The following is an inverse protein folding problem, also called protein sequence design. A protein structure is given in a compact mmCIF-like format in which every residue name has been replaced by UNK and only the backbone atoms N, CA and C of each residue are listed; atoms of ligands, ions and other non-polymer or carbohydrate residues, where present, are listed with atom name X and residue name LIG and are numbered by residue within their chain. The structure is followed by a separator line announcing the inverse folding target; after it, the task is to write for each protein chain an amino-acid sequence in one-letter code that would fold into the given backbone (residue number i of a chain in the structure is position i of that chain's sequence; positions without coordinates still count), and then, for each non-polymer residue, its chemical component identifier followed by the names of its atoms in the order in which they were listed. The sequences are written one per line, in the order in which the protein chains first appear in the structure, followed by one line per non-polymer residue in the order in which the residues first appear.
data_IF_280107098688
#
_entry.id   IF_280107098688
#
_cell.length_a   1.000
_cell.length_b   1.000
_cell.length_c   1.000
_cell.angle_alpha   90.00
_cell.angle_beta   90.00
_cell.angle_gamma   90.00
#
_symmetry.space_group_name_H-M   'P 1'
#
loop_
_entity.id
_entity.type
_entity.pdbx_description
1 polymer ?
#
# COMPACT_ATOMS: atom_id res chain seq x y z
N UNK A 1 -11.24 14.25 31.75
CA UNK A 1 -10.16 14.51 33.10
C UNK A 1 -8.72 13.34 32.66
N UNK A 2 -7.59 14.12 33.23
CA UNK A 2 -6.37 13.58 32.79
C UNK A 2 -6.44 12.31 34.00
N UNK A 3 -6.12 11.06 33.46
CA UNK A 3 -6.16 9.86 34.27
C UNK A 3 -4.85 9.65 35.29
N UNK A 4 -5.41 9.10 36.28
CA UNK A 4 -4.06 9.01 37.37
C UNK A 4 -2.68 8.25 36.58
N UNK A 5 -1.72 8.35 37.02
CA UNK A 5 -0.83 7.79 37.04
C UNK A 5 -0.65 6.21 37.31
N UNK A 6 -1.26 5.68 38.15
CA UNK A 6 -1.65 4.30 38.46
C UNK A 6 -2.50 3.48 37.38
N UNK A 7 -3.52 4.46 37.15
CA UNK A 7 -4.46 3.87 36.32
C UNK A 7 -4.02 3.79 34.38
N UNK A 8 -3.21 4.73 34.23
CA UNK A 8 -2.52 4.77 33.03
C UNK A 8 -1.12 3.61 32.71
N UNK A 9 -0.58 3.17 33.99
CA UNK A 9 0.13 2.26 34.13
C UNK A 9 -0.91 0.75 33.49
N UNK A 10 -1.94 1.09 34.78
CA UNK A 10 -2.90 -0.40 34.68
C UNK A 10 -3.43 -0.77 33.30
N UNK A 11 -3.62 0.00 32.45
CA UNK A 11 -4.46 0.06 31.40
C UNK A 11 -3.25 0.10 30.08
N UNK A 12 -2.51 0.19 30.52
CA UNK A 12 -0.98 -0.13 29.47
C UNK A 12 -0.59 -1.63 29.91
N UNK A 13 -0.38 -2.23 31.09
CA UNK A 13 -0.18 -3.31 31.35
C UNK A 13 -1.29 -4.42 30.72
N UNK A 14 -2.44 -4.11 31.50
CA UNK A 14 -3.39 -5.04 31.37
C UNK A 14 -4.78 -5.14 29.89
N UNK A 15 -4.59 -4.34 29.25
CA UNK A 15 -5.19 -4.01 28.24
C UNK A 15 -4.46 -3.50 27.11
N UNK A 16 -3.90 -2.75 26.81
CA UNK A 16 -3.18 -1.79 25.28
C UNK A 16 -1.85 -2.96 24.92
N UNK A 17 -1.02 -3.51 26.24
CA UNK A 17 -0.03 -3.93 25.39
C UNK A 17 0.02 -5.42 25.10
N UNK A 18 -1.12 -5.93 25.47
CA UNK A 18 -1.57 -7.55 25.48
C UNK A 18 -1.88 -7.23 23.65
N UNK A 19 -2.95 -6.54 23.59
CA UNK A 19 -3.60 -6.41 22.79
C UNK A 19 -2.96 -5.97 21.46
N UNK A 20 -1.99 -4.92 21.45
CA UNK A 20 -1.10 -4.25 20.51
C UNK A 20 0.35 -5.10 20.22
N UNK A 21 0.38 -6.19 21.27
CA UNK A 21 1.38 -7.51 20.54
C UNK A 21 0.72 -8.11 20.10
N UNK A 22 -0.23 -8.69 20.61
CA UNK A 22 -0.74 -9.95 19.36
C UNK A 22 -1.16 -9.33 18.15
N UNK A 23 -1.93 -8.00 17.75
CA UNK A 23 -1.94 -7.83 16.32
C UNK A 23 -0.79 -7.04 15.65
N UNK A 24 0.57 -6.94 16.59
CA UNK A 24 2.09 -6.60 16.19
C UNK A 24 2.08 -8.15 15.39
N UNK A 25 2.18 -8.96 15.77
CA UNK A 25 2.78 -10.32 15.17
C UNK A 25 2.21 -11.29 14.49
N UNK A 26 0.42 -10.92 14.17
CA UNK A 26 -0.27 -10.65 13.16
C UNK A 26 0.09 -9.67 11.97
N UNK A 27 0.44 -8.93 12.23
CA UNK A 27 0.88 -7.87 11.08
C UNK A 27 2.66 -7.96 10.56
N UNK A 28 3.19 -8.32 11.82
CA UNK A 28 4.82 -8.92 11.08
C UNK A 28 4.82 -10.15 10.22
N UNK A 29 3.62 -11.22 10.51
CA UNK A 29 3.25 -11.86 9.75
C UNK A 29 3.21 -11.47 8.18
N UNK A 30 2.30 -10.16 7.95
CA UNK A 30 1.69 -9.58 6.77
C UNK A 30 2.65 -8.93 6.36
N UNK A 31 3.73 -8.70 7.16
CA UNK A 31 4.70 -7.94 6.53
C UNK A 31 5.73 -8.51 5.54
N UNK A 32 5.83 -9.37 6.53
CA UNK A 32 7.06 -10.44 5.44
C UNK A 32 6.44 -10.69 4.22
N UNK A 33 5.55 -11.11 4.24
CA UNK A 33 4.71 -11.47 3.04
C UNK A 33 4.68 -10.31 1.86
N UNK A 34 4.25 -9.17 2.01
CA UNK A 34 4.10 -7.92 1.48
C UNK A 34 5.34 -7.73 1.72
N UNK A 35 6.32 -7.89 2.36
CA UNK A 35 8.06 -7.77 1.35
C UNK A 35 8.69 -9.01 1.03
N UNK A 36 9.93 -8.75 0.77
CA UNK A 36 10.80 -10.02 0.28
C UNK A 36 10.80 -11.12 0.95
N UNK A 37 10.17 -11.71 2.25
CA UNK A 37 10.59 -12.56 3.17
C UNK A 37 9.48 -12.79 3.69
N UNK A 38 9.05 -14.31 2.59
CA UNK A 38 7.56 -14.95 2.49
C UNK A 38 8.40 -15.70 3.67
N UNK A 39 6.72 -16.28 4.32
CA UNK A 39 7.22 -17.78 5.03
C UNK A 39 8.37 -18.98 4.53
N UNK A 40 9.29 -19.45 5.26
CA UNK A 40 9.70 -20.42 4.29
C UNK A 40 9.19 -21.62 3.98
N UNK A 41 9.40 -22.20 2.90
CA UNK A 41 8.85 -23.47 2.46
C UNK A 41 9.34 -24.43 3.27
N UNK A 42 8.25 -25.19 3.86
CA UNK A 42 8.38 -26.64 4.85
C UNK A 42 9.12 -27.67 4.04
N UNK A 43 10.33 -27.81 4.42
CA UNK A 43 10.97 -28.52 3.31
C UNK A 43 10.71 -29.98 4.34
N UNK A 44 11.05 -31.18 3.77
CA UNK A 44 11.25 -32.30 4.85
C UNK A 44 12.17 -32.24 5.47
N UNK A 45 12.76 -32.98 6.16
CA UNK A 45 13.92 -33.27 7.42
C UNK A 45 14.95 -33.54 6.70
N UNK A 46 15.38 -34.18 6.02
CA UNK A 46 15.91 -35.24 4.87
C UNK A 46 16.39 -33.95 4.02
N UNK A 47 16.23 -32.25 3.68
CA UNK A 47 16.40 -31.69 2.74
C UNK A 47 18.08 -31.39 3.14
N UNK A 48 18.83 -31.06 1.80
CA UNK A 48 20.32 -30.54 2.10
C UNK A 48 20.27 -29.21 1.57
N UNK A 49 21.14 -28.29 2.09
CA UNK A 49 21.89 -26.98 1.65
C UNK A 49 21.30 -26.72 0.41
N UNK A 50 21.60 -27.80 -0.82
CA UNK A 50 20.77 -27.19 -1.78
C UNK A 50 19.68 -26.96 -1.57
N UNK A 51 18.53 -28.03 -1.16
CA UNK A 51 17.23 -28.06 -0.77
C UNK A 51 16.92 -26.59 -0.61
N UNK A 52 17.35 -26.12 0.52
CA UNK A 52 16.81 -24.51 1.37
C UNK A 52 17.79 -23.67 -0.01
N UNK A 53 18.54 -23.60 -0.43
CA UNK A 53 18.75 -22.67 -1.13
C UNK A 53 17.80 -22.94 -2.77
N UNK A 54 17.44 -23.17 -3.50
CA UNK A 54 16.69 -23.60 -3.83
C UNK A 54 15.61 -22.65 -3.37
N UNK A 55 14.96 -23.12 -2.28
CA UNK A 55 14.12 -22.62 -1.64
C UNK A 55 13.80 -21.45 -1.74
N UNK A 56 15.30 -20.21 -1.09
CA UNK A 56 15.30 -19.37 -1.09
C UNK A 56 15.36 -18.39 -2.30
N UNK A 57 15.78 -19.29 -3.64
CA UNK A 57 15.71 -18.88 -4.36
C UNK A 57 13.86 -18.39 -5.24
N UNK A 58 12.91 -19.32 -4.82
CA UNK A 58 11.77 -19.18 -5.27
C UNK A 58 10.90 -18.02 -4.43
N UNK A 59 11.49 -17.21 -3.84
CA UNK A 59 10.72 -16.53 -3.38
C UNK A 59 10.85 -15.03 -3.92
N UNK A 60 9.10 -15.10 -4.54
CA UNK A 60 8.69 -13.76 -5.39
C UNK A 60 7.54 -13.31 -4.60
N UNK A 61 8.18 -11.54 -4.31
CA UNK A 61 6.63 -10.63 -3.72
C UNK A 61 5.73 -10.53 -4.76
N UNK A 62 5.32 -11.83 -4.95
CA UNK A 62 3.40 -11.35 -5.57
C UNK A 62 2.53 -10.19 -5.20
N UNK A 63 2.29 -10.37 -3.93
CA UNK A 63 1.63 -9.64 -3.23
C UNK A 63 1.51 -7.72 -2.99
N UNK A 64 3.34 -7.31 -2.98
CA UNK A 64 3.96 -5.98 -3.04
C UNK A 64 3.55 -5.91 -4.31
N UNK A 65 2.88 -6.10 -5.49
CA UNK A 65 2.73 -5.80 -6.45
C UNK A 65 0.80 -5.00 -6.53
N UNK A 66 0.49 -6.13 -5.69
CA UNK A 66 -0.68 -6.18 -5.69
C UNK A 66 -1.11 -4.66 -4.88
N UNK A 67 -0.53 -4.72 -3.93
CA UNK A 67 -0.49 -3.51 -3.21
C UNK A 67 -0.16 -2.35 -4.01
N UNK A 68 0.86 -2.29 -4.69
CA UNK A 68 1.37 -1.21 -5.15
C UNK A 68 0.93 -0.57 -6.49
N UNK A 69 0.26 -1.82 -7.03
CA UNK A 69 -0.43 -1.07 -8.45
C UNK A 69 -1.85 -0.57 -7.81
N UNK A 70 -2.43 -0.50 -6.78
CA UNK A 70 -3.64 0.16 -6.79
C UNK A 70 -3.20 1.22 -5.75
N UNK A 71 -2.07 1.42 -4.85
CA UNK A 71 -1.62 2.99 -4.52
C UNK A 71 -1.20 3.64 -5.62
N UNK A 72 -0.89 3.35 -6.55
CA UNK A 72 -0.56 4.43 -7.67
C UNK A 72 -1.32 4.72 -8.30
N UNK A 73 -2.50 4.77 -7.87
CA UNK A 73 -4.30 4.95 -8.25
C UNK A 73 -4.57 5.91 -7.19
N UNK A 74 -3.94 5.63 -6.37
CA UNK A 74 -4.64 6.55 -4.94
C UNK A 74 -3.70 8.09 -4.77
N UNK A 75 -4.20 9.49 -5.36
CA UNK A 75 -3.28 10.25 -4.96
C UNK A 75 -4.08 11.76 -5.09
N UNK A 76 -4.57 11.96 -3.46
CA UNK A 76 -5.26 13.25 -3.29
C UNK A 76 -4.56 14.74 -3.91
N UNK A 77 -5.19 15.28 -4.73
CA UNK A 77 -5.05 17.04 -5.29
C UNK A 77 -5.37 18.09 -4.81
N UNK A 78 -6.48 17.86 -4.33
CA UNK A 78 -7.33 19.11 -3.65
C UNK A 78 -8.40 18.62 -2.02
N UNK A 79 -8.71 19.54 -1.88
CA UNK A 79 -9.67 19.87 -1.04
C UNK A 79 -10.48 20.59 -1.11
N UNK A 80 -11.87 20.63 -0.97
CA UNK A 80 -13.12 21.16 -2.04
C UNK A 80 -14.25 21.19 -0.81
N UNK A 81 -14.40 22.50 -0.33
CA UNK A 81 -15.88 23.04 0.51
C UNK A 81 -17.14 23.33 0.05
N UNK A 82 -17.78 23.01 0.35
CA UNK A 82 -19.16 23.40 0.08
C UNK A 82 -19.61 24.83 -0.15
N UNK A 83 -18.99 25.79 0.82
CA UNK A 83 -18.85 26.98 1.29
C UNK A 83 -18.13 27.77 0.19
N UNK A 84 -17.28 27.25 -0.50
CA UNK A 84 -16.84 28.15 -1.23
C UNK A 84 -17.19 27.53 -3.17
N UNK A 85 -18.32 27.86 -3.20
CA UNK A 85 -19.15 26.88 -4.40
C UNK A 85 -17.64 27.13 -5.73
N UNK A 86 -17.64 26.23 -6.29
CA UNK A 86 -16.61 25.56 -7.11
C UNK A 86 -15.38 26.69 -6.92
N UNK A 87 -14.84 26.76 -5.81
CA UNK A 87 -13.48 26.68 -6.10
C UNK A 87 -12.71 26.08 -5.11
N UNK A 88 -11.39 25.44 -5.34
CA UNK A 88 -10.80 24.68 -4.08
C UNK A 88 -10.07 25.49 -2.93
N UNK A 89 -10.13 24.43 -2.02
CA UNK A 89 -9.18 25.51 -1.36
C UNK A 89 -7.45 25.81 -1.68
N UNK A 90 -6.87 26.70 -1.43
CA UNK A 90 -5.91 27.74 -1.48
C UNK A 90 -4.83 27.38 -0.75
N UNK A 91 -3.46 27.20 -1.26
CA UNK A 91 -2.59 26.75 0.04
C UNK A 91 -1.89 27.66 0.57
N UNK A 92 -2.00 28.72 -0.27
CA UNK A 92 -1.91 29.98 0.40
C UNK A 92 -3.00 30.57 1.57
N UNK A 93 -3.94 30.33 1.01
CA UNK A 93 -5.04 30.89 2.47
C UNK A 93 -4.87 30.33 3.56
N UNK A 94 -5.05 30.52 4.58
CA UNK A 94 -5.17 29.86 6.17
C UNK A 94 -6.18 28.98 5.71
N UNK A 95 -5.47 27.31 6.53
CA UNK A 95 -6.75 26.16 6.39
C UNK A 95 -6.09 25.38 6.09
N UNK A 96 -6.99 24.26 6.50
CA UNK A 96 -6.03 22.06 6.24
C UNK A 96 -5.31 22.20 5.07
N UNK A 97 -5.72 23.05 4.24
CA UNK A 97 -4.91 22.78 2.35
C UNK A 97 -3.61 23.09 2.81
N UNK A 98 -3.12 24.40 3.59
CA UNK A 98 -1.89 24.90 4.01
C UNK A 98 -1.38 23.76 4.67
N UNK A 99 -1.71 23.83 5.83
CA UNK A 99 -1.26 22.40 6.58
C UNK A 99 -0.80 21.30 6.31
N UNK A 100 -1.96 21.04 5.17
CA UNK A 100 -1.21 19.71 4.14
C UNK A 100 0.13 19.67 3.87
N UNK A 101 -0.06 20.96 2.70
CA UNK A 101 1.35 21.16 1.57
C UNK A 101 2.59 20.89 3.07
N UNK A 102 2.05 21.80 3.60
CA UNK A 102 3.41 22.24 4.89
C UNK A 102 3.61 20.89 5.19
N UNK A 103 3.10 20.14 6.05
CA UNK A 103 3.19 18.72 6.72
C UNK A 103 3.76 17.98 5.38
N UNK A 104 4.20 18.23 4.48
CA UNK A 104 4.84 17.29 3.21
C UNK A 104 3.55 16.10 2.83
N UNK A 105 2.73 16.52 2.96
CA UNK A 105 1.34 15.41 2.90
C UNK A 105 1.16 14.96 1.72
N UNK A 106 1.50 15.39 0.66
CA UNK A 106 1.48 15.27 -0.90
C UNK A 106 2.31 13.69 -1.14
N UNK A 107 3.55 13.77 -0.44
CA UNK A 107 4.80 12.59 -0.41
C UNK A 107 3.74 11.84 0.41
N UNK A 108 3.38 12.03 1.86
CA UNK A 108 3.32 10.90 3.04
C UNK A 108 2.15 10.34 2.97
N UNK A 109 0.74 10.87 1.94
CA UNK A 109 -0.60 10.16 1.11
C UNK A 109 -0.46 8.81 1.30
N UNK A 110 0.99 8.56 0.28
CA UNK A 110 1.19 7.09 -0.38
C UNK A 110 1.70 6.02 0.40
N UNK A 111 2.48 6.74 1.79
CA UNK A 111 2.85 5.72 2.91
C UNK A 111 1.70 5.08 3.59
N UNK A 112 0.97 6.04 3.79
CA UNK A 112 -0.52 5.90 4.49
C UNK A 112 -1.01 5.15 3.69
N UNK A 113 -1.69 5.29 2.11
CA UNK A 113 -2.30 4.30 1.43
C UNK A 113 -1.95 2.93 1.53
N UNK A 114 -0.52 3.16 1.41
CA UNK A 114 0.15 1.47 1.28
C UNK A 114 -0.07 1.02 2.33
N UNK A 115 0.32 1.24 3.92
CA UNK A 115 0.17 0.88 4.88
C UNK A 115 -1.18 0.43 5.02
N UNK A 116 -2.44 1.15 4.76
CA UNK A 116 -3.63 1.01 4.83
C UNK A 116 -4.05 -0.31 3.77
N UNK A 117 -3.63 -0.33 3.09
CA UNK A 117 -3.75 -1.40 1.81
C UNK A 117 -2.94 -3.21 2.24
N UNK A 118 -1.49 -2.65 2.73
CA UNK A 118 -0.92 -3.86 3.52
C UNK A 118 -1.84 -4.68 4.35
N UNK A 119 -1.80 -3.64 5.90
CA UNK A 119 -2.54 -4.35 6.48
C UNK A 119 -3.68 -4.45 7.08
N UNK A 120 -4.34 -3.49 6.34
CA UNK A 120 -5.79 -3.47 6.30
C UNK A 120 -6.09 -1.77 7.13
N UNK A 121 -5.20 -1.71 8.12
CA UNK A 121 -5.37 -0.26 8.42
C UNK A 121 -4.15 0.76 8.46
N UNK A 122 -4.15 1.82 9.06
CA UNK A 122 -3.15 3.09 8.82
C UNK A 122 -3.95 4.09 9.77
N UNK A 123 -2.81 4.74 10.31
CA UNK A 123 -3.18 5.84 11.22
C UNK A 123 -2.42 7.24 11.23
N UNK A 124 -3.20 8.41 11.00
CA UNK A 124 -2.70 9.77 11.04
C UNK A 124 -2.87 10.65 12.36
N UNK A 125 -2.01 10.45 13.00
CA UNK A 125 -1.71 11.50 14.25
C UNK A 125 -1.54 12.79 13.57
N UNK A 126 -2.17 13.41 14.16
CA UNK A 126 -3.15 15.31 13.85
C UNK A 126 -2.84 15.84 15.64
N UNK A 127 -1.35 16.42 16.36
CA UNK A 127 -1.23 17.05 16.94
C UNK A 127 -1.05 18.28 17.21
N UNK A 128 -1.75 19.20 17.77
CA UNK A 128 -1.60 20.50 17.80
C UNK A 128 -0.07 20.75 17.78
N UNK A 129 0.36 22.18 17.00
CA UNK A 129 1.80 22.37 16.86
C UNK A 129 1.40 24.07 16.26
N UNK A 130 3.02 24.67 15.90
CA UNK A 130 2.97 25.76 15.53
C UNK A 130 3.71 25.65 14.31
N UNK A 131 3.64 27.13 13.32
CA UNK A 131 4.54 26.96 12.22
C UNK A 131 5.97 27.47 12.46
N UNK A 132 6.96 27.05 12.66
CA UNK A 132 8.53 27.51 12.70
C UNK A 132 8.52 28.82 12.40
N UNK A 133 8.27 29.13 11.11
CA UNK A 133 8.14 30.33 10.99
C UNK A 133 7.77 31.42 11.17
N UNK A 134 6.36 30.97 11.14
CA UNK A 134 5.39 32.48 11.00
C UNK A 134 5.01 32.24 12.56
N UNK A 135 5.20 31.57 13.32
CA UNK A 135 4.39 30.98 14.40
C UNK A 135 2.96 30.39 15.00
N UNK A 136 2.41 30.93 14.32
CA UNK A 136 0.87 30.64 13.73
C UNK A 136 0.77 29.10 14.24
N UNK A 137 -0.39 29.30 14.75
CA UNK A 137 -0.83 27.74 15.22
C UNK A 137 -0.91 26.77 13.95
N UNK A 138 -0.55 25.66 13.43
CA UNK A 138 -0.69 24.78 12.18
C UNK A 138 -0.55 23.39 13.25
N UNK A 139 -1.55 22.31 12.39
CA UNK A 139 -1.42 21.26 12.98
C UNK A 139 -0.56 20.37 12.73
N UNK A 140 0.38 18.85 13.34
CA UNK A 140 0.89 18.31 12.91
C UNK A 140 0.93 16.98 12.40
N UNK A 141 0.78 16.90 11.41
CA UNK A 141 -0.02 15.16 10.50
C UNK A 141 1.30 14.56 10.44
N UNK A 142 1.70 13.71 10.98
CA UNK A 142 2.11 12.29 11.23
C UNK A 142 1.25 10.86 10.43
N UNK A 143 1.91 10.40 9.55
CA UNK A 143 1.13 9.20 9.03
C UNK A 143 1.98 7.65 10.38
N UNK A 144 1.28 7.36 10.75
CA UNK A 144 1.91 5.82 11.52
C UNK A 144 1.60 4.80 11.03
N UNK A 145 2.69 3.77 11.26
CA UNK A 145 2.41 1.95 10.96
C UNK A 145 1.40 1.94 12.11
N UNK A 146 0.39 0.76 11.62
CA UNK A 146 -0.23 -0.03 12.33
C UNK A 146 0.41 -0.87 13.25
N UNK A 147 1.57 -0.94 12.83
CA UNK A 147 2.61 -2.53 14.02
C UNK A 147 3.51 -1.28 14.70
N UNK A 148 2.85 -0.32 15.14
CA UNK A 148 3.83 0.47 15.71
C UNK A 148 2.55 1.37 16.82
N UNK A 149 1.15 1.34 16.08
CA UNK A 149 0.64 2.02 16.68
C UNK A 149 -0.96 1.15 16.47
N UNK A 150 -1.90 1.45 17.39
CA UNK A 150 -3.48 0.46 18.05
C UNK A 150 -4.07 1.58 18.77
N UNK A 151 -5.15 1.43 18.54
CA UNK A 151 -6.47 2.30 18.50
C UNK A 151 -7.41 1.37 19.09
N UNK A 152 -8.06 1.63 20.27
CA UNK A 152 -8.97 1.23 20.58
C UNK A 152 -10.65 1.95 20.73
N UNK A 153 -11.59 1.13 20.01
CA UNK A 153 -12.83 1.66 19.54
C UNK A 153 -13.92 1.35 21.01
N UNK A 154 -14.68 1.84 21.03
CA UNK A 154 -15.70 1.49 21.76
C UNK A 154 -17.11 0.48 21.20
N UNK A 155 -16.88 0.90 19.67
CA UNK A 155 -17.31 -0.08 18.54
C UNK A 155 -16.65 0.23 17.42
N UNK A 156 -15.68 -0.43 17.26
CA UNK A 156 -14.64 -0.78 15.84
C UNK A 156 -15.47 -0.22 14.47
N UNK A 157 -16.84 -0.33 14.22
CA UNK A 157 -17.25 -0.42 13.55
C UNK A 157 -17.85 0.97 12.47
N UNK A 158 -18.57 1.65 13.83
CA UNK A 158 -19.20 2.32 13.46
C UNK A 158 -18.62 3.92 14.50
N UNK A 159 -17.24 3.78 15.25
CA UNK A 159 -17.02 4.98 15.81
C UNK A 159 -15.77 5.80 14.71
N UNK A 160 -16.27 6.96 15.34
CA UNK A 160 -14.90 7.95 14.08
C UNK A 160 -13.81 7.75 14.79
N UNK A 161 -13.85 7.69 16.65
CA UNK A 161 -12.54 7.93 17.23
C UNK A 161 -12.26 7.52 17.90
N UNK A 162 -11.46 6.71 18.32
CA UNK A 162 -11.06 5.72 19.51
C UNK A 162 -11.12 6.42 20.72
N UNK A 163 -11.20 5.69 21.88
CA UNK A 163 -11.44 6.20 23.05
C UNK A 163 -10.17 5.79 23.88
N UNK A 164 -8.97 5.23 23.35
CA UNK A 164 -7.58 4.85 23.75
C UNK A 164 -6.66 4.91 22.37
N UNK A 165 -5.77 4.88 22.38
CA UNK A 165 -4.36 4.88 21.82
C UNK A 165 -3.12 4.42 22.53
N UNK A 166 -2.59 3.68 21.67
CA UNK A 166 -0.83 3.40 22.49
C UNK A 166 -0.19 3.57 21.05
N UNK A 167 0.86 4.28 21.44
CA UNK A 167 1.83 4.36 20.06
C UNK A 167 3.40 3.78 20.70
N UNK A 168 4.33 2.66 19.99
CA UNK A 168 5.03 1.94 20.08
C UNK A 168 5.87 2.77 19.58
N UNK A 169 7.35 3.78 20.39
CA UNK A 169 8.92 3.56 19.94
C UNK A 169 9.89 2.84 20.01
N UNK A 170 10.67 2.96 19.70
CA UNK A 170 11.82 2.66 19.57
C UNK A 170 12.60 3.65 20.35
N UNK A 171 13.40 3.56 21.22
CA UNK A 171 14.75 3.70 22.02
C UNK A 171 16.03 3.06 22.04
N UNK A 172 17.02 3.68 21.95
CA UNK A 172 17.98 3.37 21.17
C UNK A 172 18.65 1.76 22.09
N UNK A 173 17.97 1.22 23.01
CA UNK A 173 18.65 -0.26 23.78
C UNK A 173 17.03 -1.28 23.67
N UNK A 174 17.72 -2.66 22.95
CA UNK A 174 17.00 -3.98 22.52
C UNK A 174 15.76 -3.47 23.53
N UNK A 175 15.82 -3.79 24.52
CA UNK A 175 14.61 -4.33 25.63
C UNK A 175 13.87 -2.27 25.90
N UNK A 176 14.29 -1.53 26.00
CA UNK A 176 13.27 -0.54 26.26
C UNK A 176 12.67 0.57 25.57
N UNK A 177 11.25 0.31 25.54
CA UNK A 177 10.34 1.12 24.56
C UNK A 177 10.21 2.31 25.52
N UNK A 178 10.06 3.14 24.41
CA UNK A 178 9.01 4.44 24.69
C UNK A 178 7.70 4.09 24.28
N UNK A 179 6.24 4.19 24.99
CA UNK A 179 5.38 3.96 25.02
C UNK A 179 4.71 5.45 25.16
N UNK A 180 3.28 5.94 23.59
CA UNK A 180 2.77 6.94 23.90
C UNK A 180 1.29 6.62 24.44
N UNK A 181 0.74 6.77 25.07
CA UNK A 181 -1.08 6.48 25.11
C UNK A 181 -1.81 7.47 25.27
N UNK A 182 -2.28 7.93 24.35
CA UNK A 182 -3.29 9.31 24.37
C UNK A 182 -4.55 8.89 24.50
N UNK A 183 -5.67 9.55 25.17
CA UNK A 183 -6.75 9.36 25.29
C UNK A 183 -7.18 11.18 24.35
N UNK A 184 -8.76 11.29 25.19
CA UNK A 184 -9.11 12.35 24.56
C UNK A 184 -8.53 14.01 24.95
N UNK A 185 -8.01 13.78 26.10
CA UNK A 185 -7.27 15.35 26.91
C UNK A 185 -5.91 15.48 26.73
N UNK A 186 -5.21 14.42 27.06
CA UNK A 186 -4.01 14.47 27.12
C UNK A 186 -3.09 12.91 26.37
N UNK A 187 -1.57 13.27 26.00
CA UNK A 187 -0.65 12.28 26.01
C UNK A 187 0.12 11.32 27.02
N UNK A 188 0.21 10.49 27.34
CA UNK A 188 0.90 9.86 28.68
C UNK A 188 1.96 9.44 27.99
N UNK A 189 3.07 9.40 28.23
CA UNK A 189 4.23 8.78 28.00
C UNK A 189 4.84 7.88 29.02
N UNK A 190 5.10 6.17 28.94
CA UNK A 190 5.37 5.37 29.62
C UNK A 190 6.46 4.60 29.48
N UNK A 191 7.68 4.23 29.92
CA UNK A 191 8.60 3.28 29.60
C UNK A 191 8.32 1.67 29.57
N UNK A 192 8.37 1.23 28.80
CA UNK A 192 8.13 -0.27 28.69
C UNK A 192 9.43 -0.77 28.76
N UNK A 193 9.91 -2.04 29.72
CA UNK A 193 11.11 -3.03 29.30
C UNK A 193 10.56 -4.61 29.16
N UNK A 194 10.94 -4.76 28.03
CA UNK A 194 10.80 -5.34 27.02
C UNK A 194 10.75 -7.06 27.86
N UNK A 195 12.05 -7.08 28.65
CA UNK A 195 12.63 -7.88 28.88
C UNK A 195 11.96 -8.48 30.43
N UNK A 196 11.17 -7.41 31.40
CA UNK A 196 10.96 -7.36 32.98
C UNK A 196 9.76 -7.21 32.85
N UNK A 197 8.79 -6.80 31.89
CA UNK A 197 7.56 -6.16 31.41
C UNK A 197 7.23 -5.07 32.30
N UNK A 198 8.19 -4.84 33.05
CA UNK A 198 8.52 -3.31 33.78
C UNK A 198 7.83 -1.91 33.17
N UNK A 199 6.53 -1.19 33.64
CA UNK A 199 6.06 -0.13 32.97
C UNK A 199 6.71 1.05 33.79
N UNK A 200 7.16 2.02 33.69
CA UNK A 200 7.77 3.32 34.48
C UNK A 200 6.55 4.18 33.56
N UNK A 201 6.03 5.43 34.49
CA UNK A 201 5.13 6.16 33.69
C UNK A 201 6.76 7.45 33.96
N UNK A 202 6.29 8.25 32.52
CA UNK A 202 7.38 9.52 32.68
C UNK A 202 6.91 10.51 32.82
N UNK A 203 6.11 11.09 31.94
CA UNK A 203 5.18 12.31 31.80
C UNK A 203 3.83 12.23 31.66
N UNK A 204 3.05 13.39 31.50
CA UNK A 204 1.86 13.34 30.82
C UNK A 204 2.02 14.92 30.04
N UNK A 205 1.63 15.14 29.01
CA UNK A 205 0.94 16.31 28.27
C UNK A 205 -0.14 16.73 27.96
N UNK A 206 -0.70 17.54 28.37
CA UNK A 206 -2.49 18.04 27.78
C UNK A 206 -2.33 18.73 25.97
N UNK A 207 -2.99 17.97 25.17
CA UNK A 207 -3.40 18.43 24.15
C UNK A 207 -4.45 19.00 24.25
N UNK A 208 -5.57 18.75 24.90
CA UNK A 208 -6.37 19.65 24.67
C UNK A 208 -7.99 19.41 23.48
N UNK A 209 -7.39 18.75 22.81
CA UNK A 209 -8.51 18.70 21.36
C UNK A 209 -9.95 18.07 21.76
N UNK A 210 -10.44 17.21 22.71
CA UNK A 210 -11.73 17.11 23.04
C UNK A 210 -11.99 15.95 21.90
N UNK A 211 -11.18 15.06 21.42
CA UNK A 211 -10.64 13.66 21.00
C UNK A 211 -9.54 13.16 21.02
N UNK A 212 -9.69 11.67 20.76
CA UNK A 212 -7.91 11.08 20.33
C UNK A 212 -7.71 11.59 19.07
N UNK A 213 -6.26 12.30 18.92
CA UNK A 213 -6.06 12.90 17.91
C UNK A 213 -5.39 12.03 16.61
N UNK A 214 -5.81 10.95 16.41
CA UNK A 214 -5.46 10.09 15.93
C UNK A 214 -6.88 9.53 14.64
N UNK A 215 -6.82 10.02 13.51
CA UNK A 215 -7.49 9.30 12.36
C UNK A 215 -7.48 8.07 11.87
N UNK A 216 -8.23 6.66 11.70
CA UNK A 216 -8.05 5.67 11.30
C UNK A 216 -8.10 5.44 10.06
N UNK A 217 -7.26 5.00 8.70
CA UNK A 217 -7.50 4.62 7.75
C UNK A 217 -7.67 3.14 7.45
N UNK A 218 -8.60 2.46 6.84
CA UNK A 218 -9.56 1.38 6.75
C UNK A 218 -9.49 1.37 5.29
N UNK A 219 -8.84 -0.24 4.78
CA UNK A 219 -9.41 -0.64 3.80
C UNK A 219 -10.22 -0.88 3.32
N UNK A 220 -10.83 -1.66 3.48
CA UNK A 220 -12.43 -2.56 3.70
C UNK A 220 -12.77 -2.47 5.75
N UNK A 221 -13.89 -1.56 5.95
CA UNK A 221 -14.05 -1.96 7.07
C UNK A 221 -15.34 -2.62 6.63
N UNK A 222 -15.84 -3.67 7.59
CA UNK A 222 -17.05 -4.49 7.79
C UNK A 222 -17.87 -4.25 8.65
N UNK A 223 -18.92 -4.27 8.97
CA UNK A 223 -19.75 -4.45 10.12
C UNK A 223 -19.56 -4.97 11.19
N UNK A 224 -18.47 -5.63 11.24
CA UNK A 224 -17.71 -6.52 12.55
C UNK A 224 -16.60 -5.65 12.82
N UNK A 225 -16.61 -4.74 12.38
CA UNK A 225 -15.19 -3.57 12.55
C UNK A 225 -14.29 -4.28 11.92
N UNK A 226 -13.86 -5.21 11.61
CA UNK A 226 -12.86 -5.48 11.08
C UNK A 226 -12.01 -5.08 10.22
N UNK A 227 -10.78 -4.84 9.59
CA UNK A 227 -10.53 -4.04 8.81
C UNK A 227 -9.29 -5.40 8.25
N UNK A 228 -9.24 -5.89 6.86
CA UNK A 228 -8.38 -6.22 6.00
C UNK A 228 -7.64 -5.74 4.91
N UNK A 229 -6.11 -6.31 5.08
CA UNK A 229 -5.53 -5.74 3.86
C UNK A 229 -6.09 -6.71 2.76
N UNK A 230 -4.84 -5.83 1.16
CA UNK A 230 -4.93 -6.53 0.06
C UNK A 230 -4.04 -7.78 0.24
N UNK A 231 -3.26 -7.51 1.34
CA UNK A 231 -1.87 -8.83 0.98
C UNK A 231 -2.50 -10.61 1.76
N UNK A 232 -3.27 -10.23 3.29
CA UNK A 232 -3.24 -11.60 4.01
C UNK A 232 -4.52 -12.51 3.16
N UNK A 233 -5.75 -11.90 2.85
CA UNK A 233 -6.33 -12.46 1.56
C UNK A 233 -5.52 -13.72 0.68
N UNK A 234 -4.67 -13.17 0.07
CA UNK A 234 -3.92 -13.74 -1.22
C UNK A 234 -2.72 -14.58 -0.83
N UNK A 235 -2.43 -14.58 1.08
CA UNK A 235 -1.17 -15.00 1.17
C UNK A 235 -1.18 -16.89 0.83
N UNK A 236 -1.92 -17.39 0.54
CA UNK A 236 -2.43 -18.79 0.30
C UNK A 236 -1.79 -19.06 -1.39
N UNK A 237 -2.33 -18.13 -2.14
CA UNK A 237 -2.26 -18.31 -3.73
C UNK A 237 -1.00 -18.14 -3.40
N UNK A 238 0.03 -16.99 -3.08
CA UNK A 238 1.24 -16.73 -3.27
C UNK A 238 2.15 -17.90 -2.93
N UNK A 239 1.86 -18.29 -1.71
CA UNK A 239 2.45 -19.47 -1.00
C UNK A 239 2.30 -20.61 -2.22
N UNK A 240 1.18 -20.84 -2.89
CA UNK A 240 1.44 -22.40 -4.02
C UNK A 240 2.43 -21.47 -5.31
N UNK A 241 2.18 -20.53 -5.43
CA UNK A 241 3.05 -20.14 -6.53
C UNK A 241 4.60 -20.15 -6.16
N UNK A 242 5.23 -19.64 -5.07
CA UNK A 242 6.63 -19.88 -4.97
C UNK A 242 6.49 -21.52 -4.13
N UNK A 243 5.81 -22.29 -4.30
CA UNK A 243 6.31 -23.64 -4.09
C UNK A 243 6.04 -24.35 -5.38
N UNK A 244 5.57 -24.17 -6.27
CA UNK A 244 5.62 -24.36 -7.65
C UNK A 244 6.97 -23.94 -8.18
N UNK A 245 6.76 -22.70 -7.96
CA UNK A 245 8.10 -22.37 -8.62
C UNK A 245 9.60 -23.42 -8.33
N UNK A 246 9.59 -23.32 -6.56
CA UNK A 246 10.63 -24.05 -6.31
C UNK A 246 10.70 -25.22 -6.59
N UNK A 247 10.11 -26.13 -7.03
CA UNK A 247 9.50 -27.32 -7.53
C UNK A 247 10.19 -27.47 -8.86
N UNK A 248 10.03 -26.29 -9.64
CA UNK A 248 9.99 -26.35 -11.16
C UNK A 248 11.55 -26.27 -10.69
N UNK A 249 12.99 -25.24 -10.22
CA UNK A 249 13.83 -25.04 -9.91
C UNK A 249 14.15 -26.61 -9.15
N UNK A 250 13.90 -27.60 -8.13
CA UNK A 250 14.16 -28.77 -8.25
C UNK A 250 14.38 -29.73 -9.50
N UNK A 251 13.53 -29.94 -10.15
CA UNK A 251 13.12 -30.73 -11.60
C UNK A 251 14.74 -30.09 -12.81
N UNK A 252 14.82 -28.44 -12.81
CA UNK A 252 15.99 -27.99 -13.25
C UNK A 252 16.89 -28.33 -13.07
N UNK A 253 17.04 -28.56 -11.43
CA UNK A 253 18.66 -29.12 -11.03
C UNK A 253 18.63 -30.31 -11.04
N UNK A 254 17.92 -30.97 -10.99
CA UNK A 254 18.02 -32.68 -10.63
C UNK A 254 17.97 -33.66 -11.22
N UNK A 255 17.04 -32.73 -12.98
CA UNK A 255 15.91 -33.80 -13.60
C UNK A 255 16.37 -33.65 -15.21
N UNK A 256 17.40 -32.28 -15.38
CA UNK A 256 17.90 -31.93 -16.66
C UNK A 256 18.14 -32.23 -17.40
N UNK A 257 18.85 -34.18 -17.01
CA UNK A 257 19.49 -34.97 -18.30
C UNK A 257 18.81 -35.57 -18.56
N UNK A 258 19.19 -36.54 -19.23
CA UNK A 258 18.86 -37.37 -19.77
C UNK A 258 19.53 -38.31 -19.24
N UNK A 259 19.25 -39.67 -18.36
CA UNK A 259 19.58 -40.62 -17.59
C UNK A 259 20.04 -41.62 -18.73
N UNK A 260 21.13 -42.28 -19.15
CA UNK A 260 21.42 -43.57 -20.44
C UNK A 260 21.45 -44.74 -19.27
N UNK A 261 21.11 -45.41 -19.35
CA UNK A 261 20.82 -46.85 -18.92
C UNK A 261 20.79 -48.30 -19.68
N UNK A 262 21.26 -49.13 -19.04
CA UNK A 262 21.80 -50.08 -19.39
C UNK A 262 21.29 -51.22 -18.99
N UNK A 263 20.61 -52.09 -19.62
CA UNK A 263 19.90 -53.65 -19.02
C UNK A 263 20.49 -54.59 -19.27
N UNK A 264 20.82 -55.64 -18.31
CA UNK A 264 21.33 -56.64 -18.80
C UNK A 264 22.94 -57.48 -18.60
N UNK A 265 23.43 -55.91 -18.18
CA UNK A 265 25.42 -55.95 -17.92
C UNK A 265 25.16 -56.50 -16.27
N UNK A 266 26.53 -57.77 -16.44
CA UNK A 266 26.53 -57.75 -15.13
C UNK A 266 27.26 -56.53 -14.53
N UNK A 267 27.05 -56.51 -12.83
CA UNK A 267 26.93 -55.31 -11.87
C UNK A 267 28.63 -55.71 -12.05
N UNK A 268 29.66 -54.10 -11.88
CA UNK A 268 30.96 -54.49 -11.73
C UNK A 268 31.31 -54.45 -10.51
N UNK A 269 32.42 -55.97 -10.67
CA UNK A 269 33.23 -56.03 -9.63
C UNK A 269 33.95 -55.05 -9.07
N UNK A 270 34.93 -54.37 -9.47
CA UNK A 270 35.44 -53.33 -9.20
C UNK A 270 35.07 -51.90 -9.20
N UNK A 271 35.61 -50.63 -8.39
CA UNK A 271 35.28 -49.93 -8.71
C UNK A 271 36.64 -48.88 -9.91
N UNK A 272 37.01 -49.00 -10.12
CA UNK A 272 37.91 -48.73 -11.41
C UNK A 272 36.61 -48.61 -12.68
N UNK A 273 35.86 -50.63 -13.16
CA UNK A 273 35.48 -51.11 -13.85
C UNK A 273 34.07 -50.21 -13.93
N UNK A 274 33.48 -50.05 -12.36
CA UNK A 274 32.17 -49.34 -12.48
C UNK A 274 32.84 -47.63 -13.21
N UNK A 275 34.09 -47.03 -13.06
CA UNK A 275 34.43 -45.59 -13.40
C UNK A 275 34.02 -45.55 -15.17
N UNK A 276 35.08 -46.83 -15.44
CA UNK A 276 34.95 -46.83 -17.12
C UNK A 276 34.19 -47.19 -17.51
N UNK A 277 33.06 -47.87 -16.94
CA UNK A 277 31.56 -48.13 -17.59
C UNK A 277 30.77 -46.92 -17.36
N UNK A 278 30.69 -46.31 -16.88
CA UNK A 278 30.48 -44.76 -16.43
C UNK A 278 30.97 -43.94 -17.47
N UNK A 279 32.11 -43.72 -17.50
CA UNK A 279 33.09 -43.51 -18.87
C UNK A 279 32.75 -43.19 -20.49
N UNK A 280 32.37 -44.76 -20.22
CA UNK A 280 32.12 -44.98 -21.52
C UNK A 280 30.24 -44.53 -22.01
N UNK A 281 29.70 -44.46 -21.31
CA UNK A 281 28.03 -44.44 -21.05
C UNK A 281 28.11 -42.70 -21.14
N UNK A 282 29.06 -41.77 -20.60
CA UNK A 282 28.99 -40.52 -20.81
C UNK A 282 29.42 -39.83 -22.05
N UNK A 283 30.28 -40.70 -22.74
CA UNK A 283 31.25 -39.89 -23.58
C UNK A 283 31.22 -40.72 -25.01
N UNK A 284 30.77 -41.91 -25.38
CA UNK A 284 30.96 -42.28 -26.63
C UNK A 284 29.12 -41.93 -26.94
N UNK A 285 29.41 -41.82 -28.52
CA UNK A 285 27.71 -41.80 -29.19
C UNK A 285 27.20 -43.25 -29.65
N UNK A 286 27.96 -43.98 -29.93
CA UNK A 286 27.55 -46.00 -30.24
C UNK A 286 27.71 -46.59 -29.01
N UNK A 287 27.13 -47.19 -28.15
CA UNK A 287 26.99 -47.95 -27.38
C UNK A 287 27.30 -49.54 -28.06
N UNK A 288 28.09 -50.31 -27.73
CA UNK A 288 28.05 -51.61 -28.17
C UNK A 288 28.29 -52.74 -26.91
N UNK A 289 27.43 -53.83 -27.47
CA UNK A 289 26.85 -54.93 -25.82
C UNK A 289 27.73 -56.58 -26.33
N UNK A 290 28.35 -57.14 -26.12
CA UNK A 290 28.81 -58.28 -26.35
C UNK A 290 27.33 -59.18 -26.36
N UNK A 291 26.78 -59.55 -25.04
CA UNK A 291 25.55 -60.09 -25.47
C UNK A 291 24.15 -59.65 -25.77
N UNK A 292 23.45 -60.37 -26.65
CA UNK A 292 22.30 -59.99 -27.93
C UNK A 292 21.18 -59.48 -27.10
N UNK A 293 21.29 -59.66 -25.31
CA UNK A 293 19.92 -59.54 -24.39
C UNK A 293 20.20 -58.06 -23.59
N UNK A 294 21.10 -57.73 -24.00
CA UNK A 294 21.71 -56.07 -23.51
C UNK A 294 20.97 -55.38 -24.37
N UNK A 295 20.32 -54.55 -23.38
CA UNK A 295 19.12 -53.29 -23.98
C UNK A 295 19.40 -51.78 -23.29
N UNK A 296 20.20 -51.31 -24.27
CA UNK A 296 20.35 -49.34 -24.24
C UNK A 296 18.87 -48.91 -23.99
N UNK A 297 18.92 -47.81 -23.16
CA UNK A 297 17.70 -46.94 -22.90
C UNK A 297 18.25 -45.62 -22.54
N UNK A 298 17.04 -44.78 -22.78
CA UNK A 298 17.12 -43.11 -21.76
C UNK A 298 16.14 -43.45 -21.06
N UNK A 299 16.39 -42.67 -20.07
CA UNK A 299 15.42 -42.46 -19.07
C UNK A 299 14.99 -40.87 -19.36
N UNK A 300 13.65 -40.35 -19.96
CA UNK A 300 13.43 -39.78 -20.08
C UNK A 300 13.47 -38.14 -19.05
N UNK A 301 13.78 -36.84 -19.49
CA UNK A 301 13.95 -35.99 -18.86
C UNK A 301 12.35 -35.51 -18.01
N UNK A 302 12.57 -35.07 -16.95
CA UNK A 302 10.92 -34.53 -16.41
C UNK A 302 10.52 -33.22 -17.32
N UNK A 303 9.49 -33.17 -18.06
CA UNK A 303 9.50 -31.89 -18.82
C UNK A 303 8.67 -30.87 -17.95
N UNK A 304 9.27 -29.80 -18.34
CA UNK A 304 8.84 -28.80 -17.38
C UNK A 304 7.60 -27.95 -17.65
N UNK A 305 6.76 -28.73 -18.64
CA UNK A 305 5.60 -27.66 -19.65
C UNK A 305 4.44 -27.84 -18.78
N UNK A 306 4.28 -28.73 -17.39
CA UNK A 306 3.01 -28.99 -16.59
C UNK A 306 3.32 -27.73 -15.16
N UNK A 307 5.07 -27.66 -15.05
CA UNK A 307 5.00 -26.21 -14.15
C UNK A 307 4.95 -25.32 -14.19
N UNK A 308 5.07 -24.81 -15.68
CA UNK A 308 5.25 -23.79 -16.15
C UNK A 308 3.42 -23.14 -16.57
N UNK A 309 2.82 -24.06 -16.72
CA UNK A 309 1.55 -23.95 -17.11
C UNK A 309 0.44 -24.10 -15.67
N UNK A 310 1.23 -24.48 -14.19
CA UNK A 310 0.67 -24.52 -12.82
C UNK A 310 1.23 -23.02 -12.51
N UNK A 311 2.69 -22.87 -12.86
CA UNK A 311 2.36 -21.31 -12.28
C UNK A 311 2.01 -20.39 -12.79
N UNK A 312 1.15 -20.19 -14.10
CA UNK A 312 0.70 -19.59 -14.96
C UNK A 312 -1.00 -19.45 -14.64
N UNK A 313 -1.09 -20.69 -13.98
CA UNK A 313 -2.33 -20.81 -13.73
C UNK A 313 -2.96 -19.64 -12.15
N UNK A 314 -1.87 -20.23 -11.08
CA UNK A 314 -1.53 -19.65 -9.91
C UNK A 314 -1.48 -18.14 -9.98
N UNK A 315 -1.15 -17.37 -11.18
CA UNK A 315 -0.85 -15.50 -11.61
C UNK A 315 -1.96 -15.61 -11.91
N UNK A 316 -2.77 -16.01 -12.70
CA UNK A 316 -4.11 -15.67 -13.21
C UNK A 316 -5.24 -16.01 -11.95
N UNK A 317 -4.84 -17.12 -11.33
CA UNK A 317 -5.73 -16.95 -9.61
C UNK A 317 -5.19 -15.54 -9.41
N UNK A 318 -4.43 -15.39 -8.83
CA UNK A 318 -4.24 -14.34 -8.59
C UNK A 318 -4.41 -12.79 -8.56
N UNK A 319 -4.42 -12.73 -10.20
CA UNK A 319 -5.04 -11.60 -10.89
C UNK A 319 -6.44 -11.67 -10.59
N UNK A 320 -7.10 -12.73 -10.82
CA UNK A 320 -9.04 -12.46 -10.55
C UNK A 320 -9.41 -12.14 -9.29
N UNK A 321 -8.69 -12.86 -8.22
CA UNK A 321 -9.27 -12.67 -6.93
C UNK A 321 -9.03 -11.19 -6.19
N UNK A 322 -7.59 -10.89 -6.48
CA UNK A 322 -6.98 -9.36 -6.08
C UNK A 322 -7.49 -8.43 -6.89
N UNK A 323 -8.34 -8.61 -8.35
CA UNK A 323 -8.70 -7.66 -9.30
C UNK A 323 -7.49 -6.68 -9.58
N UNK A 324 -6.56 -7.60 -9.92
CA UNK A 324 -5.10 -6.91 -10.63
C UNK A 324 -5.35 -7.16 -11.88
N UNK A 325 -4.84 -6.15 -12.39
CA UNK A 325 -5.15 -6.92 -14.30
C UNK A 325 -3.99 -7.46 -14.25
N UNK A 326 -4.26 -9.23 -15.42
CA UNK A 326 -3.67 -9.63 -15.99
C UNK A 326 -2.25 -9.43 -16.73
N UNK A 327 -2.09 -8.37 -16.89
CA UNK A 327 -1.31 -7.68 -17.66
C UNK A 327 0.12 -7.48 -16.62
N UNK A 328 -0.45 -7.33 -15.32
CA UNK A 328 0.47 -6.91 -14.21
C UNK A 328 1.58 -8.39 -13.88
N UNK A 329 1.31 -9.49 -14.14
CA UNK A 329 1.50 -10.51 -13.53
C UNK A 329 1.85 -11.31 -15.19
N UNK A 330 1.28 -11.19 -16.59
CA UNK A 330 1.60 -11.98 -17.46
C UNK A 330 1.42 -11.05 -18.53
N UNK A 331 1.63 -11.63 -20.23
CA UNK A 331 2.68 -10.92 -21.06
C UNK A 331 1.03 -10.56 -21.81
N UNK A 332 0.75 -9.17 -22.09
CA UNK A 332 0.07 -8.71 -22.98
C UNK A 332 0.09 -9.44 -25.02
N UNK A 333 -0.83 -9.70 -25.28
CA UNK A 333 -1.29 -10.61 -26.83
C UNK A 333 -2.13 -10.41 -26.96
N UNK A 334 -2.50 -9.79 -28.38
CA UNK A 334 -3.44 -9.13 -29.07
C UNK A 334 -4.76 -8.67 -28.66
N UNK A 335 -4.60 -8.06 -27.44
CA UNK A 335 -6.11 -7.21 -27.23
C UNK A 335 -6.14 -6.10 -27.33
N UNK A 336 -7.48 -5.72 -28.20
CA UNK A 336 -7.90 -4.46 -28.42
C UNK A 336 -7.85 -3.28 -27.37
N UNK A 337 -8.48 -2.48 -27.37
CA UNK A 337 -8.78 -0.52 -26.46
C UNK A 337 -9.60 -1.63 -25.55
N UNK A 338 -10.84 -2.37 -26.27
CA UNK A 338 -12.34 -2.84 -25.48
C UNK A 338 -11.65 -3.67 -24.54
N UNK A 339 -10.72 -4.42 -24.54
CA UNK A 339 -10.21 -5.65 -23.98
C UNK A 339 -9.18 -5.47 -22.82
N UNK A 340 -8.79 -4.32 -23.64
CA UNK A 340 -7.65 -3.91 -21.89
C UNK A 340 -8.68 -3.03 -20.73
N UNK A 341 -9.52 -2.12 -21.45
CA UNK A 341 -10.63 -1.80 -20.25
C UNK A 341 -11.66 -2.41 -19.79
N UNK A 342 -11.73 -3.39 -20.35
CA UNK A 342 -12.94 -4.60 -19.64
C UNK A 342 -11.86 -5.60 -18.76
N UNK A 343 -10.20 -5.24 -19.04
CA UNK A 343 -9.42 -6.23 -17.94
C UNK A 343 -9.23 -5.24 -16.85
N UNK A 344 -9.28 -3.42 -16.94
CA UNK A 344 -9.15 -2.73 -15.75
C UNK A 344 -10.23 -2.82 -15.28
N UNK A 345 -11.54 -2.79 -15.38
CA UNK A 345 -12.75 -2.73 -14.80
C UNK A 345 -12.88 -2.97 -13.43
N UNK A 346 -12.40 -3.86 -13.08
CA UNK A 346 -12.36 -5.13 -11.48
C UNK A 346 -11.53 -3.59 -11.04
N UNK A 347 -10.17 -3.57 -11.50
CA UNK A 347 -9.63 -2.30 -10.47
C UNK A 347 -9.87 -1.54 -10.59
N UNK A 348 -10.31 -0.31 -11.34
CA UNK A 348 -10.70 1.05 -11.71
C UNK A 348 -11.84 0.85 -10.29
N UNK A 349 -13.09 -0.33 -10.07
CA UNK A 349 -13.99 -0.68 -9.03
C UNK A 349 -13.65 -0.43 -7.86
N UNK A 350 -12.23 -1.54 -7.67
CA UNK A 350 -11.62 -1.26 -6.75
C UNK A 350 -11.08 0.20 -6.05
N UNK A 351 -10.06 0.37 -7.00
CA UNK A 351 -9.71 2.23 -6.62
C UNK A 351 -10.58 2.78 -6.56
N UNK A 352 -12.41 3.07 -6.87
CA UNK A 352 -12.98 3.78 -6.72
C UNK A 352 -13.36 3.60 -5.34
N UNK A 353 -13.58 2.11 -4.58
CA UNK A 353 -14.08 1.76 -3.23
C UNK A 353 -13.07 2.01 -2.40
N UNK A 354 -12.00 2.26 -2.54
CA UNK A 354 -10.50 3.13 -1.82
C UNK A 354 -10.77 4.88 -1.63
N UNK A 355 -11.09 5.18 -2.76
CA UNK A 355 -10.77 6.33 -2.87
C UNK A 355 -12.03 6.81 -1.96
N UNK A 356 -13.30 6.38 -1.80
CA UNK A 356 -14.10 6.48 -0.26
C UNK A 356 -13.99 6.66 0.43
N UNK A 357 -13.57 5.18 0.62
CA UNK A 357 -12.95 4.68 2.20
C UNK A 357 -11.33 5.76 2.97
N UNK A 358 -10.53 5.77 2.03
CA UNK A 358 -9.28 6.79 2.64
C UNK A 358 -9.71 8.40 2.28
N UNK A 359 -11.30 8.72 1.10
CA UNK A 359 -11.69 9.84 1.23
C UNK A 359 -11.82 10.44 2.61
N UNK A 360 -12.59 9.81 2.87
CA UNK A 360 -13.76 9.74 4.11
C UNK A 360 -12.50 10.15 5.78
N UNK A 361 -11.83 9.27 5.30
CA UNK A 361 -10.45 8.97 6.28
C UNK A 361 -9.38 10.78 6.08
N UNK A 362 -9.35 11.16 4.98
CA UNK A 362 -9.06 12.17 4.57
C UNK A 362 -9.61 13.71 5.36
N UNK A 363 -10.74 13.32 5.30
CA UNK A 363 -11.48 14.43 5.60
C UNK A 363 -11.70 14.84 6.85
N UNK A 364 -11.81 13.99 7.54
CA UNK A 364 -11.59 13.68 8.78
C UNK A 364 -10.66 14.06 9.32
N UNK A 365 -9.53 14.13 8.71
CA UNK A 365 -8.02 14.64 9.01
C UNK A 365 -7.81 16.17 8.82
N UNK A 366 -8.58 16.32 7.98
CA UNK A 366 -8.63 17.90 7.06
C UNK A 366 -9.23 18.61 8.74
N UNK A 367 -10.35 17.55 8.90
CA UNK A 367 -11.58 18.67 9.51
C UNK A 367 -10.66 18.77 11.28
N UNK A 368 -9.75 17.77 11.46
CA UNK A 368 -9.27 17.78 12.77
C UNK A 368 -8.36 18.42 12.87
N UNK A 369 -7.39 18.70 11.68
CA UNK A 369 -6.66 20.04 11.59
C UNK A 369 -6.97 21.29 11.59
N UNK A 370 -7.81 21.78 11.12
CA UNK A 370 -8.79 22.59 11.13
C UNK A 370 -9.32 23.05 12.41
N UNK A 371 -9.83 22.02 13.46
CA UNK A 371 -10.48 22.08 14.50
C UNK A 371 -9.26 22.77 15.35
N UNK A 372 -8.02 22.37 15.15
CA UNK A 372 -6.32 22.16 16.16
C UNK A 372 -6.33 24.17 15.79
N UNK A 373 -6.22 24.54 14.17
CA UNK A 373 -6.03 25.77 14.25
C UNK A 373 -7.05 27.05 14.30
N UNK A 374 -7.79 26.25 14.80
CA UNK A 374 -9.32 27.77 14.79
C UNK A 374 -9.89 27.49 14.22
N UNK A 375 -10.15 26.94 13.14
CA UNK A 375 -11.25 26.94 12.02
C UNK A 375 -12.37 26.11 12.11
N UNK A 376 -13.04 27.07 12.89
CA UNK A 376 -14.42 25.96 12.87
C UNK A 376 -15.09 25.91 12.05
N UNK A 377 -15.21 26.89 10.84
CA UNK A 377 -15.82 26.95 9.98
C UNK A 377 -16.01 25.55 8.62
N UNK A 378 -14.78 25.13 8.59
CA UNK A 378 -13.85 24.18 8.35
C UNK A 378 -14.61 22.82 8.99
N UNK A 379 -13.83 22.71 10.25
CA UNK A 379 -14.20 21.77 11.14
C UNK A 379 -15.50 20.97 11.25
N UNK A 380 -16.39 22.04 11.18
CA UNK A 380 -17.94 21.74 11.21
C UNK A 380 -18.49 21.44 9.41
N UNK A 381 -17.38 21.19 8.75
CA UNK A 381 -18.15 21.18 6.97
C UNK A 381 -18.74 19.79 6.62
N UNK A 382 -19.43 19.37 7.07
CA UNK A 382 -19.98 18.39 6.22
C UNK A 382 -20.07 17.64 5.12
N UNK A 383 -19.75 18.56 3.90
CA UNK A 383 -19.69 18.33 2.13
C UNK A 383 -18.04 18.38 2.13
N UNK A 384 -17.33 18.36 3.30
CA UNK A 384 -15.95 18.45 3.16
C UNK A 384 -15.82 17.48 1.79
N UNK A 385 -14.68 17.59 0.70
CA UNK A 385 -14.64 16.32 0.37
C UNK A 385 -13.19 16.44 -0.20
N UNK A 386 -12.65 15.10 -0.54
CA UNK A 386 -11.17 15.15 -1.75
C UNK A 386 -11.26 15.18 -3.18
N UNK A 387 -10.69 15.91 -3.50
CA UNK A 387 -10.60 15.24 -5.03
C UNK A 387 -9.14 14.51 -5.12
N UNK A 388 -9.42 13.77 -6.24
CA UNK A 388 -8.51 12.20 -6.51
C UNK A 388 -7.92 12.78 -8.21
N UNK A 389 -7.12 13.00 -7.95
CA UNK A 389 -6.08 12.88 -9.04
C UNK A 389 -6.32 11.64 -10.15
N UNK A 390 -6.53 12.09 -11.58
CA UNK A 390 -6.55 11.36 -12.64
C UNK A 390 -5.90 10.79 -13.09
N UNK A 391 -4.88 9.58 -12.94
CA UNK A 391 -3.57 8.83 -12.82
C UNK A 391 -3.94 7.89 -14.04
N UNK A 392 -5.30 7.43 -14.48
CA UNK A 392 -5.63 6.75 -15.56
C UNK A 392 -4.78 7.00 -17.01
N UNK A 393 -3.49 6.20 -17.43
CA UNK A 393 -3.23 6.61 -19.13
C UNK A 393 -4.05 6.31 -19.68
N UNK A 394 -4.83 7.29 -19.86
CA UNK A 394 -5.80 7.45 -21.53
C UNK A 394 -4.83 7.54 -22.89
N UNK A 395 -5.57 7.23 -23.83
CA UNK A 395 -4.25 7.90 -24.96
C UNK A 395 -4.97 9.24 -24.69
N UNK A 396 -4.15 10.34 -24.67
CA UNK A 396 -4.36 11.90 -24.74
C UNK A 396 -5.16 12.48 -25.55
N UNK A 397 -4.89 11.68 -26.94
CA UNK A 397 -5.54 12.38 -28.14
C UNK A 397 -7.40 11.41 -28.07
N UNK A 398 -7.80 10.61 -27.35
CA UNK A 398 -8.93 9.95 -27.15
C UNK A 398 -9.98 11.13 -26.17
N UNK A 399 -9.19 11.16 -24.87
CA UNK A 399 -9.23 12.23 -23.58
C UNK A 399 -10.18 13.14 -24.53
N UNK A 400 -9.27 13.96 -25.31
CA UNK A 400 -9.46 15.66 -25.63
C UNK A 400 -10.51 15.22 -26.87
N UNK A 401 -10.68 14.10 -27.73
CA UNK A 401 -11.67 13.83 -28.36
C UNK A 401 -12.85 13.67 -27.49
N UNK A 402 -12.65 12.89 -26.26
CA UNK A 402 -14.08 12.90 -25.46
C UNK A 402 -14.68 13.81 -24.85
N UNK A 403 -13.51 14.82 -24.03
CA UNK A 403 -13.75 15.99 -23.68
C UNK A 403 -14.21 17.11 -24.53
N UNK A 404 -13.96 17.18 -25.86
CA UNK A 404 -13.96 18.20 -26.82
C UNK A 404 -15.43 18.24 -27.16
N UNK A 405 -16.20 16.62 -27.43
CA UNK A 405 -17.27 16.58 -27.49
C UNK A 405 -18.46 16.73 -26.56
N UNK A 406 -17.89 16.68 -25.22
CA UNK A 406 -18.30 16.85 -24.31
C UNK A 406 -18.45 18.38 -23.81
N UNK A 407 -17.64 19.76 -24.41
CA UNK A 407 -17.67 20.54 -24.10
C UNK A 407 -18.80 21.23 -25.69
N UNK A 408 -18.78 20.62 -26.31
CA UNK A 408 -19.60 21.14 -27.74
C UNK A 408 -20.88 20.55 -27.93
N UNK A 409 -21.47 19.27 -27.14
CA UNK A 409 -22.92 18.49 -27.28
C UNK A 409 -23.61 18.76 -26.01
N UNK A 410 -22.60 18.65 -24.87
CA UNK A 410 -23.07 19.12 -23.46
C UNK A 410 -23.45 20.19 -23.18
N UNK A 411 -22.43 21.28 -23.97
CA UNK A 411 -22.23 22.42 -22.97
C UNK A 411 -21.59 22.71 -21.92
N UNK A 412 -20.57 21.78 -21.42
CA UNK A 412 -19.40 21.82 -20.08
C UNK A 412 -18.84 23.03 -20.39
N UNK A 413 -18.49 23.79 -19.29
CA UNK A 413 -17.81 24.80 -19.57
C UNK A 413 -16.08 24.21 -19.74
N UNK A 414 -15.22 24.63 -20.69
CA UNK A 414 -14.27 24.16 -21.31
C UNK A 414 -12.98 24.22 -20.16
N UNK A 415 -13.38 25.57 -19.13
CA UNK A 415 -12.56 25.34 -18.38
C UNK A 415 -12.82 24.57 -17.05
N UNK A 416 -13.85 23.61 -16.76
CA UNK A 416 -14.86 22.95 -15.79
C UNK A 416 -13.93 21.71 -16.77
N UNK A 417 -13.05 21.25 -17.86
CA UNK A 417 -12.65 20.10 -18.87
C UNK A 417 -11.24 19.94 -18.40
N UNK A 418 -10.72 21.01 -17.99
CA UNK A 418 -8.97 20.99 -17.94
C UNK A 418 -8.39 20.41 -16.69
N UNK A 419 -9.19 20.17 -15.59
CA UNK A 419 -9.22 19.34 -14.50
C UNK A 419 -9.42 17.69 -14.91
N UNK A 420 -9.89 17.26 -16.09
CA UNK A 420 -9.91 16.08 -16.54
C UNK A 420 -9.08 15.72 -17.48
N UNK A 421 -8.15 16.45 -18.48
CA UNK A 421 -7.03 16.30 -19.27
C UNK A 421 -6.26 15.54 -18.29
N UNK A 422 -5.77 14.43 -18.94
CA UNK A 422 -5.03 12.63 -18.24
C UNK A 422 -3.66 13.87 -18.63
N UNK A 423 -2.85 13.96 -17.30
CA UNK A 423 -1.52 14.21 -16.49
C UNK A 423 -1.44 15.49 -16.27
N UNK A 424 -2.40 16.44 -16.56
CA UNK A 424 -2.75 17.85 -15.63
C UNK A 424 -3.15 18.00 -14.14
N UNK A 425 -1.59 18.39 -13.94
CA UNK A 425 -1.80 19.06 -12.51
C UNK A 425 -2.73 19.89 -12.01
N UNK A 426 -3.05 19.66 -10.94
CA UNK A 426 -4.03 21.40 -10.24
C UNK A 426 -2.74 22.73 -11.23
N UNK A 427 -1.57 22.55 -10.65
CA UNK A 427 -0.93 23.67 -10.75
C UNK A 427 -0.94 24.24 -12.34
N UNK A 428 -0.97 23.42 -13.23
CA UNK A 428 -1.93 23.24 -14.56
C UNK A 428 -2.83 24.23 -15.12
N UNK A 429 -3.77 23.75 -14.34
CA UNK A 429 -5.35 24.55 -14.50
C UNK A 429 -5.30 25.84 -13.84
N UNK A 430 -4.41 25.73 -12.83
CA UNK A 430 -4.23 27.23 -12.00
C UNK A 430 -3.92 28.05 -12.70
N UNK A 431 -2.65 27.77 -13.39
CA UNK A 431 -1.64 28.68 -14.31
C UNK A 431 -3.11 28.62 -15.79
N UNK A 432 -3.52 28.28 -16.57
CA UNK A 432 -4.15 28.32 -17.55
C UNK A 432 -5.75 29.44 -16.94
N UNK A 433 -5.82 29.16 -16.09
CA UNK A 433 -7.04 29.44 -15.57
C UNK A 433 -6.82 31.49 -15.14
N UNK A 434 -5.31 31.43 -14.74
CA UNK A 434 -4.70 32.88 -14.95
C UNK A 434 -4.48 33.37 -16.04
N UNK A 435 -3.71 32.60 -16.83
CA UNK A 435 -3.63 33.22 -18.70
C UNK A 435 -5.21 33.45 -19.23
N UNK A 436 -5.89 32.93 -18.63
CA UNK A 436 -7.22 32.79 -19.33
C UNK A 436 -8.15 34.52 -18.95
N UNK A 437 -8.09 34.15 -17.57
CA UNK A 437 -8.33 35.81 -17.11
C UNK A 437 -7.54 36.74 -17.47
N UNK A 438 -6.16 36.69 -17.51
CA UNK A 438 -5.36 37.70 -18.15
C UNK A 438 -5.41 38.08 -19.97
N UNK A 439 -5.94 37.23 -20.28
CA UNK A 439 -6.18 37.00 -21.67
C UNK A 439 -7.50 37.91 -22.16
N UNK A 440 -8.68 37.60 -21.22
CA UNK A 440 -10.20 38.75 -21.65
C UNK A 440 -9.89 39.74 -21.27
N UNK A 441 -10.26 40.59 -22.80
CA UNK A 441 -10.04 41.67 -22.99
C UNK A 441 -10.99 42.38 -22.07
N UNK A 442 -12.01 42.33 -21.27
CA UNK A 442 -13.18 42.11 -20.88
C UNK A 442 -12.69 42.58 -19.29
N UNK A 443 -12.37 41.88 -18.94
CA UNK A 443 -10.98 41.50 -17.93
C UNK A 443 -9.91 42.34 -17.25
N UNK A 444 -9.11 42.76 -18.24
CA UNK A 444 -8.53 43.60 -18.45
C UNK A 444 -8.77 45.00 -18.57
N UNK A 445 -9.84 45.07 -18.29
CA UNK A 445 -10.27 46.55 -19.01
C UNK A 445 -11.26 46.66 -17.54
N UNK A 446 -11.67 45.85 -17.18
CA UNK A 446 -12.00 46.00 -15.48
C UNK A 446 -10.96 46.23 -14.79
N UNK A 447 -10.26 45.28 -14.27
CA UNK A 447 -8.78 45.29 -13.81
C UNK A 447 -7.56 46.90 -14.24
N UNK A 448 -8.02 47.61 -15.05
CA UNK A 448 -7.57 48.71 -15.38
C UNK A 448 -8.42 49.94 -14.89
N UNK A 449 -9.57 49.39 -15.09
CA UNK A 449 -10.64 50.51 -14.27
C UNK A 449 -10.37 50.14 -12.94
N UNK A 450 -10.42 49.25 -11.96
CA UNK A 450 -10.45 49.42 -10.81
C UNK A 450 -8.84 50.22 -10.41
N UNK A 451 -7.58 49.48 -10.89
CA UNK A 451 -6.71 50.45 -10.66
C UNK A 451 -6.55 52.63 -11.34
N UNK A 452 -7.52 52.81 -11.81
CA UNK A 452 -7.48 53.76 -12.00
C UNK A 452 -8.87 54.38 -11.66
N UNK A 453 -9.78 54.21 -10.92
CA UNK A 453 -10.80 54.22 -9.87
C UNK A 453 -10.92 53.73 -8.53
N UNK A 454 -9.60 52.65 -7.90
CA UNK A 454 -9.37 52.82 -6.71
C UNK A 454 -8.48 53.83 -6.26
N UNK A 455 -9.13 54.40 -5.39
CA UNK A 455 -8.77 55.46 -4.31
C UNK A 455 -7.48 55.63 -4.04
N UNK A 456 -6.75 57.11 -4.21
CA UNK A 456 -5.92 57.89 -3.52
C UNK A 456 -6.13 57.73 -2.25
N UNK A 457 -6.07 57.94 -0.84
CA UNK A 457 -5.71 58.17 0.35
C UNK A 457 -6.60 59.32 0.69
N UNK A 458 -7.78 59.10 1.23
CA UNK A 458 -8.88 59.60 2.54
C UNK A 458 -9.06 59.06 2.90
#
# INVERSE_FOLDING_TARGET
MVLAKASVVELVHDVLWPEWEQQRQHLDWIDRWARWVPDEIKLPRTATAEHKRLAELSNTPWLSLVVTTTAQCLGVDSLKSSRDIGRDLDPQERGPWRTWVMNRFDQRQNAIHRAALTYGTAYNKIMPGQDQRSGEPMAVMRGVSPRRMLALYRDPAEDDWAEYTIEVGSKGSDDLRLVEVMDDEAVYRVSLDASTGKIEYIDDSRHEVGVVPVVRYTNMLDLDGRSFGEVEPFIVVAARANKTLYDRLLVQHFSSWKIRTVAGMAKPEDDEEAARAKLQLRQDDLLVADDPDTKFGTLDETPLGGFLDAERQDRETLSAVSQTPSYAFGPLINLSADAISAAKAGQTQKVAERQKSFGSSHVQSARLAAAEEGDEDIARDVQLRVGWQDLEIRSISQAVDALGKAAQMLQVPPQALWSRIPGVEKSDVDEWAAMSRSSDPTTSMMDKLERQFGLGDE
#
